data_IF_440736374463
#
_entry.id   IF_440736374463
#
_cell.length_a   1.000
_cell.length_b   1.000
_cell.length_c   1.000
_cell.angle_alpha   90.00
_cell.angle_beta   90.00
_cell.angle_gamma   90.00
#
_symmetry.space_group_name_H-M   'P 1'
#
loop_
_entity.id
_entity.type
_entity.pdbx_description
1 polymer ?
#
# COMPACT_ATOMS: atom_id res chain seq x y z
N UNK A 1 10.88 22.54 -3.38
CA UNK A 1 10.39 21.45 -2.85
C UNK A 1 10.88 20.91 -1.71
N UNK A 2 10.70 20.69 -0.57
CA UNK A 2 10.91 19.60 0.27
C UNK A 2 9.84 18.36 0.74
N UNK A 3 10.47 17.55 -0.38
CA UNK A 3 9.49 16.40 -0.28
C UNK A 3 9.79 15.26 0.73
N UNK A 4 8.55 14.95 1.68
CA UNK A 4 8.79 13.64 2.42
C UNK A 4 8.49 12.43 1.78
N UNK A 5 9.83 12.26 1.52
CA UNK A 5 9.43 10.96 0.95
C UNK A 5 9.02 9.67 1.85
N UNK A 6 9.51 9.60 2.69
CA UNK A 6 9.03 8.65 3.42
C UNK A 6 7.41 8.82 3.98
N UNK A 7 6.71 9.85 4.28
CA UNK A 7 5.27 9.77 3.56
C UNK A 7 4.72 9.14 2.57
N UNK A 8 5.42 9.42 1.30
CA UNK A 8 5.07 9.27 -0.02
C UNK A 8 5.48 7.47 0.03
N UNK A 9 6.07 6.60 0.38
CA UNK A 9 6.72 5.95 0.62
C UNK A 9 5.65 4.71 1.23
N UNK A 10 5.33 5.26 2.15
CA UNK A 10 4.30 4.53 2.89
C UNK A 10 2.86 4.45 2.56
N UNK A 11 2.52 5.81 1.65
CA UNK A 11 1.02 6.06 0.98
C UNK A 11 1.21 4.98 -0.10
N UNK A 12 2.28 4.47 -0.95
CA UNK A 12 2.57 3.60 -2.34
C UNK A 12 2.65 2.32 -1.82
N UNK A 13 3.22 1.65 -0.49
CA UNK A 13 2.76 0.62 0.23
C UNK A 13 1.86 -0.18 0.89
N UNK A 14 0.68 1.34 1.29
CA UNK A 14 -0.61 0.82 1.17
C UNK A 14 -0.93 0.83 0.06
N UNK A 15 -1.17 1.55 -1.20
CA UNK A 15 -1.83 1.30 -2.00
C UNK A 15 -1.36 0.21 -2.60
N UNK A 16 -0.44 -0.35 -2.47
CA UNK A 16 -0.07 -2.04 -3.21
C UNK A 16 -0.99 -2.58 -2.74
N UNK A 17 -1.67 -2.32 -1.28
CA UNK A 17 -2.19 -3.49 -0.61
C UNK A 17 -3.52 -3.52 -1.19
N UNK A 18 -3.66 -2.21 -2.25
CA UNK A 18 -5.16 -2.07 -2.99
C UNK A 18 -5.48 -3.43 -3.86
N UNK A 19 -4.04 -3.27 -4.10
CA UNK A 19 -4.02 -4.31 -5.69
C UNK A 19 -3.52 -5.91 -5.38
N UNK A 20 -3.48 -6.45 -3.87
CA UNK A 20 -3.19 -7.49 -3.39
C UNK A 20 -3.97 -8.31 -4.61
N UNK A 21 -3.19 -9.68 -4.98
CA UNK A 21 -3.44 -10.95 -5.40
C UNK A 21 -2.57 -11.66 -5.36
N UNK A 22 -2.93 -12.98 -6.10
CA UNK A 22 -2.15 -14.10 -5.71
C UNK A 22 -1.27 -14.52 -4.27
N UNK A 23 -2.14 -14.19 -3.25
CA UNK A 23 -1.98 -13.86 -1.91
C UNK A 23 -0.95 -12.94 -1.58
N UNK A 24 0.02 -12.81 -2.25
CA UNK A 24 1.23 -11.14 -1.95
C UNK A 24 2.08 -10.92 -3.11
N UNK A 25 1.16 -10.97 -4.10
CA UNK A 25 1.71 -10.15 -5.30
C UNK A 25 0.53 -8.78 -5.54
N UNK A 26 1.39 -7.84 -6.06
CA UNK A 26 0.35 -6.51 -5.91
C UNK A 26 0.92 -6.12 -7.53
N UNK A 27 0.12 -5.14 -8.14
CA UNK A 27 0.34 -4.18 -9.67
C UNK A 27 1.28 -3.45 -9.26
N UNK A 28 2.54 -3.00 -10.05
CA UNK A 28 3.84 -2.24 -9.47
C UNK A 28 3.41 -0.55 -10.64
N UNK A 29 2.30 -0.53 -10.56
CA UNK A 29 1.87 0.82 -11.42
C UNK A 29 2.18 2.21 -10.73
N UNK A 30 2.99 2.30 -9.61
CA UNK A 30 3.59 3.39 -8.95
C UNK A 30 5.19 4.11 -9.33
N UNK A 31 5.27 4.89 -9.07
CA UNK A 31 6.57 5.49 -9.09
C UNK A 31 7.49 4.80 -8.76
N UNK A 32 8.41 4.66 -9.58
CA UNK A 32 9.67 3.89 -9.73
C UNK A 32 10.84 4.45 -8.44
N UNK A 33 10.88 5.33 -8.53
CA UNK A 33 11.67 5.57 -7.45
C UNK A 33 11.01 5.66 -6.15
N UNK A 34 10.12 5.20 -5.63
CA UNK A 34 9.10 4.57 -4.60
C UNK A 34 9.04 3.19 -4.14
N UNK A 35 8.47 2.46 -5.06
CA UNK A 35 9.20 0.84 -5.67
C UNK A 35 10.67 0.71 -5.45
N UNK A 36 12.08 1.42 -5.91
CA UNK A 36 13.04 0.86 -5.25
C UNK A 36 13.48 1.39 -3.94
N UNK A 37 12.81 2.48 -3.37
CA UNK A 37 13.02 2.88 -2.03
C UNK A 37 12.33 1.32 -0.80
N UNK A 38 11.29 0.88 -1.22
CA UNK A 38 10.30 0.15 -0.89
C UNK A 38 10.95 -1.30 -1.04
N UNK A 39 11.80 -2.19 -1.81
CA UNK A 39 12.57 -2.69 -2.14
C UNK A 39 14.00 -2.59 -1.06
N UNK A 40 14.88 -1.62 -1.49
CA UNK A 40 15.32 -1.40 -0.46
C UNK A 40 15.57 -1.63 0.69
N UNK A 41 13.98 -1.25 1.62
CA UNK A 41 13.67 -1.00 3.12
C UNK A 41 13.63 -2.82 3.15
N UNK A 42 13.63 -3.81 1.79
CA UNK A 42 13.35 -4.83 2.12
C UNK A 42 11.46 -5.25 2.51
N UNK A 43 10.00 -4.64 2.19
CA UNK A 43 9.27 -4.79 1.91
C UNK A 43 8.62 -5.23 0.95
N UNK A 44 9.40 -5.53 -0.15
CA UNK A 44 8.73 -5.95 -1.35
C UNK A 44 10.16 -6.42 -2.22
N UNK A 45 10.13 -7.35 -3.29
CA UNK A 45 11.14 -8.05 -3.72
C UNK A 45 11.05 -6.61 -5.29
N UNK A 46 12.44 -7.23 -5.96
CA UNK A 46 13.12 -6.64 -6.87
C UNK A 46 11.89 -6.07 -7.99
N UNK A 47 11.53 -4.60 -7.96
CA UNK A 47 10.68 -4.47 -8.89
C UNK A 47 10.84 -3.64 -10.16
N UNK A 48 12.53 -4.09 -10.76
CA UNK A 48 13.18 -4.18 -11.91
C UNK A 48 12.55 -4.98 -12.64
N UNK A 49 12.12 -5.44 -12.77
CA UNK A 49 11.82 -7.02 -13.37
C UNK A 49 10.68 -6.60 -14.30
N UNK A 50 10.60 -7.54 -15.99
CA UNK A 50 9.36 -7.28 -16.88
C UNK A 50 8.22 -7.77 -16.37
N UNK A 51 8.45 -8.53 -14.61
CA UNK A 51 6.57 -8.64 -14.56
C UNK A 51 5.69 -7.72 -14.12
N UNK A 52 4.62 -7.74 -14.66
CA UNK A 52 3.54 -6.16 -14.15
C UNK A 52 3.13 -6.28 -12.80
N UNK A 53 3.53 -7.11 -11.76
CA UNK A 53 3.79 -7.26 -10.51
C UNK A 53 4.63 -7.33 -9.65
N UNK A 54 4.97 -7.01 -8.38
CA UNK A 54 5.94 -7.06 -7.17
C UNK A 54 5.30 -8.29 -6.09
N UNK A 55 6.15 -8.70 -5.42
CA UNK A 55 5.64 -9.81 -4.47
C UNK A 55 6.25 -8.78 -3.21
N UNK A 56 5.20 -8.84 -2.36
CA UNK A 56 5.70 -8.60 -0.89
C UNK A 56 6.40 -9.85 -0.17
N UNK A 57 7.35 -9.22 0.91
CA UNK A 57 7.70 -10.00 1.79
C UNK A 57 6.93 -10.36 2.99
N UNK A 58 7.02 -11.02 3.79
CA UNK A 58 6.03 -10.99 5.03
C UNK A 58 5.59 -9.93 5.77
N UNK A 59 6.84 -9.29 6.09
CA UNK A 59 6.80 -7.77 6.77
C UNK A 59 6.04 -6.66 6.04
N UNK A 60 6.54 -6.74 4.57
CA UNK A 60 5.88 -5.91 3.65
C UNK A 60 3.96 -6.11 3.72
N UNK A 61 3.65 -7.41 3.54
CA UNK A 61 2.49 -7.78 3.03
C UNK A 61 1.78 -7.00 4.85
N UNK A 62 2.11 -7.40 6.04
CA UNK A 62 1.82 -7.18 6.93
C UNK A 62 1.78 -5.53 7.65
N UNK A 63 2.64 -4.75 6.61
CA UNK A 63 2.75 -3.38 7.23
C UNK A 63 2.15 -2.84 6.08
N UNK A 64 1.74 -3.20 4.66
CA UNK A 64 1.28 -2.54 3.63
C UNK A 64 -0.38 -2.46 4.29
N UNK A 65 -0.77 -3.42 4.95
CA UNK A 65 -2.24 -3.84 5.44
C UNK A 65 -2.25 -2.83 6.60
N UNK A 66 -1.29 -2.80 7.92
CA UNK A 66 -1.73 -1.77 8.30
C UNK A 66 -1.42 -0.22 8.57
N UNK A 67 -0.59 0.07 7.13
CA UNK A 67 -1.26 1.30 6.71
C UNK A 67 -1.92 1.67 6.33
N UNK A 68 -2.39 0.73 4.86
CA UNK A 68 -3.84 1.13 4.94
C UNK A 68 -5.34 1.05 5.12
N UNK A 69 -5.08 0.34 6.64
CA UNK A 69 -6.12 0.78 7.64
C UNK A 69 -6.01 1.74 8.29
N UNK A 70 -4.38 2.42 8.26
CA UNK A 70 -4.29 3.78 9.46
C UNK A 70 -4.74 4.76 7.88
N UNK A 71 -4.63 4.45 7.14
CA UNK A 71 -5.16 5.84 5.96
C UNK A 71 -6.25 5.81 5.15
N UNK A 72 -7.03 4.69 4.77
CA UNK A 72 -7.80 4.82 3.99
C UNK A 72 -9.28 3.83 4.51
N UNK A 73 -9.54 3.66 5.95
CA UNK A 73 -10.84 2.75 6.42
C UNK A 73 -10.73 3.68 7.38
N UNK A 74 -11.94 4.42 6.79
CA UNK A 74 -12.79 5.23 8.05
C UNK A 74 -13.29 4.79 9.60
N UNK A 75 -12.90 5.63 9.77
CA UNK A 75 -13.91 5.42 11.47
C UNK A 75 -15.57 5.17 11.31
N UNK A 76 -15.88 3.92 11.22
CA UNK A 76 -17.01 3.77 10.95
C UNK A 76 -18.29 4.88 11.14
N UNK A 77 -18.84 5.76 10.57
CA UNK A 77 -19.99 6.73 10.42
C UNK A 77 -21.21 5.37 10.63
N UNK A 78 -21.64 5.54 12.02
CA UNK A 78 -22.78 5.03 12.43
C UNK A 78 -23.78 6.02 11.85
N UNK A 79 -24.38 5.24 11.11
CA UNK A 79 -25.67 5.28 10.09
C UNK A 79 -26.75 5.56 11.15
N UNK A 80 -26.91 6.31 11.72
CA UNK A 80 -28.00 7.07 12.52
C UNK A 80 -29.33 7.11 11.29
N UNK A 81 -29.84 6.18 11.60
CA UNK A 81 -30.93 5.68 10.35
C UNK A 81 -32.23 5.85 11.43
N UNK A 82 -32.53 7.25 12.14
CA UNK A 82 -33.36 7.54 12.53
C UNK A 82 -33.50 9.08 11.76
N UNK A 83 -34.29 8.73 11.12
CA UNK A 83 -35.82 9.54 10.71
C UNK A 83 -36.95 9.32 10.22
N UNK A 84 -37.98 9.18 10.53
CA UNK A 84 -39.38 9.19 10.84
C UNK A 84 -39.52 9.22 9.36
N UNK A 85 -40.34 8.14 8.74
CA UNK A 85 -41.75 8.96 7.94
C UNK A 85 -42.71 7.59 7.95
#
# INVERSE_FOLDING_TARGET
>A
MNIDTAAIDDAVLALLYLTLHDHNRAWKSFDRDALNRLYERGLIGDPVNKAKSVIFTENGLRESQRLFKQHFVAAGNKTNNETNL
#
